data_IF_758923036402
#
_entry.id   IF_758923036402
#
_cell.length_a   1.000
_cell.length_b   1.000
_cell.length_c   1.000
_cell.angle_alpha   90.00
_cell.angle_beta   90.00
_cell.angle_gamma   90.00
#
_symmetry.space_group_name_H-M   'P 1'
#
loop_
_entity.id
_entity.type
_entity.pdbx_description
1 polymer ?
#
# COMPACT_ATOMS: atom_id res chain seq x y z
N UNK A 1 -17.16 14.34 19.14
CA UNK A 1 -16.46 14.39 17.93
C UNK A 1 -16.91 13.16 16.84
N UNK A 2 -17.78 13.51 15.61
CA UNK A 2 -17.75 12.69 14.80
C UNK A 2 -16.71 12.56 14.11
N UNK A 3 -15.84 11.67 13.91
CA UNK A 3 -15.12 11.10 13.40
C UNK A 3 -15.35 11.08 11.79
N UNK A 4 -14.48 11.58 10.91
CA UNK A 4 -15.38 11.45 9.36
C UNK A 4 -15.19 9.81 9.38
N UNK A 5 -16.68 9.05 9.05
CA UNK A 5 -16.41 7.39 8.58
C UNK A 5 -16.12 7.68 6.72
N UNK A 6 -15.68 7.02 6.35
CA UNK A 6 -15.38 6.95 5.20
C UNK A 6 -16.77 7.14 4.25
N UNK A 7 -16.67 8.32 3.69
CA UNK A 7 -18.18 8.68 2.70
C UNK A 7 -17.37 9.75 1.32
N UNK A 8 -16.39 10.26 1.95
CA UNK A 8 -15.13 11.26 1.32
C UNK A 8 -13.87 10.29 0.23
N UNK A 9 -14.07 8.99 0.42
CA UNK A 9 -13.24 8.44 0.87
C UNK A 9 -12.54 7.85 -0.60
N UNK A 10 -12.91 8.39 -1.45
CA UNK A 10 -12.13 8.31 -2.92
C UNK A 10 -11.00 8.66 -3.12
N UNK A 11 -10.14 9.61 -2.67
CA UNK A 11 -8.89 10.26 -2.95
C UNK A 11 -7.76 9.44 -2.31
N UNK A 12 -8.37 8.94 -0.99
CA UNK A 12 -7.01 8.12 -0.12
C UNK A 12 -7.32 6.69 -0.19
N UNK A 13 -8.13 6.00 -0.94
CA UNK A 13 -8.19 4.73 -1.13
C UNK A 13 -6.89 4.16 -1.79
N UNK A 14 -6.51 4.64 -3.55
CA UNK A 14 -5.96 4.43 -3.81
C UNK A 14 -4.29 4.75 -2.98
N UNK A 15 -4.16 6.03 -2.45
CA UNK A 15 -2.68 5.99 -1.99
C UNK A 15 -2.83 5.30 -0.63
N UNK A 16 -3.63 4.85 -0.03
CA UNK A 16 -3.69 3.56 1.16
C UNK A 16 -3.56 2.43 0.61
N UNK A 17 -3.45 1.80 -0.86
CA UNK A 17 -3.56 0.21 -1.54
C UNK A 17 -2.57 0.53 -1.82
N UNK A 18 -1.42 1.40 -2.47
CA UNK A 18 -0.62 1.83 -3.29
C UNK A 18 0.55 1.76 -1.98
N UNK A 19 0.56 2.21 -0.62
CA UNK A 19 1.29 2.71 -0.16
C UNK A 19 1.23 0.82 1.02
N UNK A 20 0.28 0.07 0.74
CA UNK A 20 0.17 -1.19 1.18
C UNK A 20 1.01 -2.05 0.27
N UNK A 21 0.40 -1.59 -0.81
CA UNK A 21 1.08 -2.73 -2.10
C UNK A 21 2.87 -2.58 -1.95
N UNK A 22 3.20 -1.51 -1.59
CA UNK A 22 4.82 -0.78 -1.71
C UNK A 22 5.03 -2.22 -0.01
N UNK A 23 5.03 -1.52 0.83
CA UNK A 23 5.01 -2.12 2.06
C UNK A 23 5.23 -3.74 1.43
N UNK A 24 4.18 -4.64 0.98
CA UNK A 24 4.11 -5.76 0.85
C UNK A 24 4.97 -5.97 0.05
N UNK A 25 6.19 -5.44 -1.66
CA UNK A 25 6.75 -5.98 -2.14
C UNK A 25 7.73 -5.67 -1.22
N UNK A 26 8.38 -4.33 -0.57
CA UNK A 26 9.18 -4.13 0.23
C UNK A 26 9.58 -5.16 1.10
N UNK A 27 8.85 -5.79 1.86
CA UNK A 27 9.05 -6.78 2.78
C UNK A 27 9.34 -8.16 2.37
N UNK A 28 8.71 -8.38 1.41
CA UNK A 28 9.10 -9.41 0.60
C UNK A 28 10.20 -9.40 -0.12
N UNK A 29 10.60 -8.41 -0.63
CA UNK A 29 11.89 -7.97 -1.52
C UNK A 29 13.21 -8.59 -0.30
N UNK A 30 12.72 -8.06 1.26
CA UNK A 30 13.71 -8.33 2.37
C UNK A 30 13.78 -9.49 2.91
N UNK A 31 12.31 -9.97 3.32
CA UNK A 31 12.44 -11.38 4.28
C UNK A 31 11.97 -13.11 2.86
N UNK A 32 11.77 -12.63 1.76
CA UNK A 32 11.44 -13.61 0.71
C UNK A 32 9.66 -14.24 1.47
N UNK A 33 8.85 -13.44 2.27
CA UNK A 33 7.75 -13.57 3.18
C UNK A 33 6.83 -12.65 2.38
N UNK A 34 5.64 -13.26 2.20
CA UNK A 34 4.16 -12.44 2.11
C UNK A 34 3.40 -12.08 3.68
N UNK A 35 4.28 -11.14 4.49
CA UNK A 35 4.00 -11.07 5.68
C UNK A 35 1.94 -10.19 5.69
N UNK A 36 1.28 -11.14 6.07
CA UNK A 36 -0.08 -10.48 6.02
C UNK A 36 0.05 -9.65 7.57
N UNK A 37 0.42 -9.91 8.37
CA UNK A 37 0.53 -9.25 9.98
C UNK A 37 1.42 -7.72 9.23
N UNK A 38 2.01 -7.29 8.72
CA UNK A 38 2.71 -6.50 8.65
C UNK A 38 2.16 -5.16 7.62
N UNK A 39 1.01 -5.96 6.95
CA UNK A 39 0.59 -5.53 5.85
C UNK A 39 -0.54 -4.87 6.65
N UNK A 40 -1.40 -5.90 7.73
CA UNK A 40 -2.59 -5.34 8.70
C UNK A 40 -1.96 -4.08 9.36
N UNK A 41 -0.57 -4.61 10.41
CA UNK A 41 0.18 -3.31 11.23
C UNK A 41 -0.12 -1.98 10.45
N UNK A 42 0.75 -2.24 9.12
CA UNK A 42 0.68 -0.99 8.64
C UNK A 42 -0.36 0.27 8.12
N UNK A 43 -1.36 -0.69 7.76
CA UNK A 43 -2.81 -0.15 7.51
C UNK A 43 -3.41 0.41 8.63
N UNK A 44 -3.37 -0.22 10.21
CA UNK A 44 -3.43 0.80 11.02
C UNK A 44 -2.76 1.62 11.53
N UNK A 45 -1.43 1.40 10.92
CA UNK A 45 -0.65 2.65 11.28
C UNK A 45 -0.74 3.91 10.33
N UNK A 46 -1.16 3.72 9.45
CA UNK A 46 -1.44 4.42 8.21
C UNK A 46 -2.96 5.32 8.61
N UNK A 47 -3.71 4.59 8.97
CA UNK A 47 -4.96 4.97 9.22
C UNK A 47 -4.91 5.64 10.32
N UNK A 48 -4.01 5.75 11.86
CA UNK A 48 -3.83 6.74 12.77
C UNK A 48 -3.46 7.40 12.15
N UNK A 49 -2.16 7.88 11.64
CA UNK A 49 -1.17 8.46 10.88
C UNK A 49 -1.71 9.92 10.27
N UNK A 50 -3.16 9.09 9.60
CA UNK A 50 -4.04 10.13 8.56
C UNK A 50 -5.60 10.58 9.39
N UNK A 51 -5.41 10.53 10.93
CA UNK A 51 -6.33 10.81 11.30
C UNK A 51 -7.69 9.76 10.93
N UNK A 52 -7.68 8.88 10.09
CA UNK A 52 -9.30 8.30 8.60
C UNK A 52 -9.37 6.76 9.65
N UNK A 53 -10.76 6.67 9.76
CA UNK A 53 -11.33 5.57 10.32
C UNK A 53 -11.81 4.64 9.21
N UNK A 54 -11.53 3.29 9.43
CA UNK A 54 -11.88 2.20 8.37
C UNK A 54 -12.43 1.23 9.31
N UNK A 55 -13.80 0.95 8.60
CA UNK A 55 -14.85 -0.30 8.99
C UNK A 55 -13.43 -1.47 9.11
N UNK A 56 -13.70 -2.85 9.74
CA UNK A 56 -12.77 -3.77 9.46
C UNK A 56 -12.82 -4.53 8.60
N UNK A 57 -13.92 -4.85 8.13
CA UNK A 57 -13.99 -5.70 6.63
C UNK A 57 -13.27 -4.94 5.86
N UNK A 58 -13.02 -3.58 5.83
CA UNK A 58 -12.71 -2.71 4.44
C UNK A 58 -11.30 -2.90 4.36
N UNK A 59 -10.65 -2.98 5.67
CA UNK A 59 -9.16 -3.08 6.19
C UNK A 59 -8.54 -4.24 5.44
N UNK A 60 -9.88 -5.51 5.74
CA UNK A 60 -9.41 -6.83 5.15
C UNK A 60 -8.99 -6.96 3.74
N UNK A 61 -10.23 -6.53 3.11
CA UNK A 61 -10.10 -6.31 1.56
C UNK A 61 -9.38 -5.52 1.39
N UNK A 62 -8.96 -4.43 1.49
CA UNK A 62 -7.83 -3.69 0.44
C UNK A 62 -6.20 -4.48 1.20
N UNK A 63 -6.23 -4.50 2.48
CA UNK A 63 -5.01 -5.89 2.74
C UNK A 63 -5.00 -7.10 1.53
N UNK A 64 -6.21 -7.78 1.41
CA UNK A 64 -6.12 -8.85 0.64
C UNK A 64 -5.53 -8.57 -0.83
N UNK A 65 -6.42 -7.17 -1.34
CA UNK A 65 -5.96 -6.70 -2.60
C UNK A 65 -4.48 -6.20 -2.80
N UNK A 66 -3.58 -5.68 -1.56
CA UNK A 66 -3.07 -5.45 -1.82
C UNK A 66 -1.78 -6.21 -2.07
N UNK A 67 -2.08 -7.15 -1.22
CA UNK A 67 -1.08 -8.59 -1.44
C UNK A 67 -1.18 -9.34 -2.74
N UNK A 68 -2.26 -9.28 -3.21
CA UNK A 68 -2.72 -9.79 -4.47
C UNK A 68 -1.96 -9.07 -5.61
N UNK A 69 -1.82 -7.67 -5.68
CA UNK A 69 -1.39 -6.86 -6.42
C UNK A 69 0.36 -6.93 -6.84
N UNK A 70 0.81 -6.72 -4.99
CA UNK A 70 1.98 -7.00 -4.74
C UNK A 70 3.08 -8.58 -5.17
N UNK A 71 2.61 -9.53 -5.35
CA UNK A 71 2.44 -10.83 -5.90
C UNK A 71 2.46 -11.07 -7.26
N UNK A 72 1.49 -10.65 -7.72
CA UNK A 72 0.88 -10.69 -9.05
C UNK A 72 1.05 -9.59 -9.94
N UNK A 73 0.22 -8.69 -10.06
CA UNK A 73 -0.01 -7.72 -11.09
C UNK A 73 1.06 -7.12 -11.03
N UNK A 74 2.05 -6.85 -10.21
CA UNK A 74 3.05 -5.69 -10.09
C UNK A 74 4.13 -7.22 -11.50
N UNK A 75 4.06 -8.00 -11.50
CA UNK A 75 5.21 -8.84 -12.19
C UNK A 75 4.83 -8.49 -13.29
N UNK A 76 3.04 -8.66 -13.54
CA UNK A 76 2.63 -8.70 -15.06
C UNK A 76 2.43 -7.57 -15.60
N UNK A 77 2.76 -6.13 -14.97
CA UNK A 77 2.92 -5.06 -15.04
C UNK A 77 4.35 -4.61 -15.51
N UNK A 78 5.55 -6.02 -15.13
CA UNK A 78 6.54 -5.38 -15.66
C UNK A 78 7.49 -4.56 -14.37
N UNK A 79 6.86 -4.42 -13.35
CA UNK A 79 7.28 -3.93 -12.27
C UNK A 79 8.58 -4.63 -11.07
N UNK A 80 9.42 -4.85 -11.09
CA UNK A 80 9.83 -5.99 -10.45
C UNK A 80 10.50 -5.24 -9.22
N UNK A 81 10.30 -5.32 -7.93
CA UNK A 81 11.06 -4.91 -6.52
C UNK A 81 12.13 -5.82 -6.10
N UNK A 82 12.86 -5.11 -5.83
CA UNK A 82 14.02 -5.81 -5.84
C UNK A 82 14.83 -5.06 -4.56
N UNK A 83 15.88 -5.89 -3.78
CA UNK A 83 16.09 -5.21 -2.56
C UNK A 83 17.14 -3.84 -2.61
N UNK A 84 17.16 -3.64 -3.80
CA UNK A 84 18.02 -2.38 -4.06
C UNK A 84 17.19 -1.07 -4.55
N UNK A 85 15.83 -1.58 -4.95
CA UNK A 85 15.02 -0.52 -4.99
C UNK A 85 14.04 -0.38 -4.19
N UNK A 86 14.27 -1.27 -2.74
CA UNK A 86 13.16 -0.62 -1.50
C UNK A 86 13.55 0.64 -1.09
N UNK A 87 14.77 0.95 -1.21
CA UNK A 87 14.91 2.55 -0.72
C UNK A 87 14.35 3.71 -1.58
N UNK A 88 13.97 3.62 -2.52
CA UNK A 88 13.67 4.44 -3.49
C UNK A 88 11.86 4.25 -3.53
N UNK A 89 11.13 3.49 -2.85
CA UNK A 89 9.76 3.59 -2.82
C UNK A 89 9.36 4.23 -1.84
N UNK A 90 10.20 4.87 -0.34
CA UNK A 90 9.78 5.37 0.61
C UNK A 90 10.94 6.27 0.96
N UNK A 91 10.16 7.63 1.55
CA UNK A 91 11.14 8.70 1.68
C UNK A 91 11.68 8.61 3.48
N UNK A 92 12.26 9.32 3.55
CA UNK A 92 12.91 9.15 5.10
C UNK A 92 11.95 8.66 6.39
N UNK A 93 10.50 9.52 6.35
CA UNK A 93 9.58 9.44 6.97
C UNK A 93 8.89 8.19 7.15
N UNK A 94 9.63 7.12 6.24
CA UNK A 94 8.76 6.00 5.68
C UNK A 94 7.35 6.21 4.94
N UNK A 95 7.22 7.83 4.29
CA UNK A 95 5.75 7.74 3.29
C UNK A 95 6.30 7.12 2.00
N UNK A 96 5.79 7.11 0.81
CA UNK A 96 5.80 6.74 -0.16
C UNK A 96 6.29 7.74 -0.92
N UNK A 97 7.04 7.71 -1.57
CA UNK A 97 7.85 8.60 -2.45
C UNK A 97 7.63 8.68 -3.94
N UNK A 98 6.67 10.10 -3.94
CA UNK A 98 5.97 10.00 -5.13
C UNK A 98 7.11 10.90 -6.22
N UNK A 99 8.03 10.75 -6.03
CA UNK A 99 8.83 11.24 -7.03
C UNK A 99 9.55 9.74 -7.68
N UNK A 100 9.36 9.40 -6.97
CA UNK A 100 9.68 7.38 -7.77
C UNK A 100 8.53 7.31 -8.73
N UNK A 101 9.34 7.00 -10.06
CA UNK A 101 8.66 6.41 -11.15
C UNK A 101 7.98 5.26 -11.28
N UNK A 102 8.62 4.23 -10.39
CA UNK A 102 7.89 3.09 -9.92
C UNK A 102 6.91 3.16 -8.66
N UNK A 103 6.75 4.06 -7.65
CA UNK A 103 5.67 4.31 -7.24
C UNK A 103 4.82 5.03 -7.89
N UNK A 104 4.89 5.44 -8.67
CA UNK A 104 3.76 6.70 -10.11
C UNK A 104 3.35 5.61 -10.29
N UNK A 105 3.94 4.15 -10.99
CA UNK A 105 3.52 3.07 -11.78
C UNK A 105 2.31 2.00 -10.86
N UNK A 106 3.07 1.97 -9.55
CA UNK A 106 2.10 1.22 -8.39
C UNK A 106 0.83 2.21 -8.82
N UNK A 107 0.89 3.44 -7.94
CA UNK A 107 -0.39 4.24 -7.90
C UNK A 107 -1.86 4.15 -8.92
N UNK A 108 -0.51 4.14 -10.21
CA UNK A 108 -1.82 3.61 -11.44
C UNK A 108 -2.76 2.20 -11.58
N UNK A 109 -1.66 1.20 -11.22
CA UNK A 109 -2.14 -0.08 -10.59
C UNK A 109 -3.15 0.27 -9.58
N UNK A 110 -2.86 0.78 -8.72
CA UNK A 110 -4.10 0.86 -7.41
C UNK A 110 -5.15 1.47 -7.94
N UNK A 111 -5.24 2.13 -8.67
CA UNK A 111 -6.29 3.23 -9.33
C UNK A 111 -7.00 2.20 -10.09
N UNK A 112 -6.74 1.62 -10.95
CA UNK A 112 -7.27 0.68 -12.22
C UNK A 112 -8.32 -0.41 -11.16
N UNK A 113 -7.54 -0.42 -9.95
CA UNK A 113 -8.05 -1.94 -9.12
C UNK A 113 -9.04 -1.85 -8.31
N UNK A 114 -9.09 -1.00 -7.76
CA UNK A 114 -10.45 0.26 -6.85
C UNK A 114 -11.60 0.47 -7.80
#
# INVERSE_FOLDING_TARGET
MLKPEFNDADSARPELLCFLVAIAAASHALTQEWRVDHVVECCRRWLRKNDVKMHWLDRVKIGQLALKIASEDLLDAGIAVRLSSVNALFTSEMELNEASTMVQRMMSLCQEAL
#
